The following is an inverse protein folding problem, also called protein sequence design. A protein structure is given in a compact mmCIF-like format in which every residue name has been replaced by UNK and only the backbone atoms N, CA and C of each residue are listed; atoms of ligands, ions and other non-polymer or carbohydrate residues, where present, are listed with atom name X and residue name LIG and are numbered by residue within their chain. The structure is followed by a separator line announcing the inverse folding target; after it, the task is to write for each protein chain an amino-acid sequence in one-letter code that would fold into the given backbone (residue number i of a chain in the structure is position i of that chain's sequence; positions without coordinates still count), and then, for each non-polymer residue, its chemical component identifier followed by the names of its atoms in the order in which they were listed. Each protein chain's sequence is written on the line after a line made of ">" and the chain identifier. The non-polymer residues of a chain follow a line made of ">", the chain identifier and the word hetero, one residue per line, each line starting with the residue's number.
data_IF_019388315475
#
_entry.id   IF_019388315475
#
_cell.length_a   1.000
_cell.length_b   1.000
_cell.length_c   1.000
_cell.angle_alpha   90.00
_cell.angle_beta   90.00
_cell.angle_gamma   90.00
#
_symmetry.space_group_name_H-M   'P 1'
#
loop_
_entity.id
_entity.type
_entity.pdbx_description
1 polymer ?
#
# COMPACT_ATOMS: atom_id res chain seq x y z
N UNK A 1 -10.32 5.06 -26.12
CA UNK A 1 -9.53 6.51 -25.63
C UNK A 1 -8.50 5.99 -24.54
N UNK A 2 -6.91 6.18 -24.96
CA UNK A 2 -6.14 6.46 -23.59
C UNK A 2 -6.37 6.75 -22.27
N UNK A 3 -6.56 6.26 -21.76
CA UNK A 3 -6.76 6.34 -19.81
C UNK A 3 -5.56 7.55 -19.99
N UNK A 4 -5.58 8.40 -18.81
CA UNK A 4 -4.62 9.62 -18.66
C UNK A 4 -5.09 10.18 -17.34
N UNK A 5 -4.03 10.41 -16.65
CA UNK A 5 -3.99 11.47 -15.63
C UNK A 5 -4.56 13.09 -15.69
N UNK A 6 -5.94 13.46 -15.06
CA UNK A 6 -6.07 14.99 -15.01
C UNK A 6 -6.24 15.35 -13.78
N UNK A 7 -5.94 16.40 -13.55
CA UNK A 7 -5.92 17.77 -12.58
C UNK A 7 -6.84 18.65 -12.93
N UNK A 8 -7.47 18.88 -11.70
CA UNK A 8 -8.59 20.32 -11.55
C UNK A 8 -8.06 20.57 -10.32
N UNK A 9 -8.92 21.95 -10.19
CA UNK A 9 -8.41 22.91 -8.72
C UNK A 9 -9.33 22.90 -8.01
N UNK A 10 -9.84 22.78 -7.03
CA UNK A 10 -11.08 23.14 -6.04
C UNK A 10 -10.64 24.23 -5.21
N UNK A 11 -11.68 25.54 -4.51
CA UNK A 11 -11.56 26.03 -3.38
C UNK A 11 -12.29 25.97 -2.24
N UNK A 12 -13.05 25.53 -2.89
CA UNK A 12 -14.35 25.54 -1.85
C UNK A 12 -15.01 24.30 -1.60
N UNK A 13 -14.46 23.45 -2.25
CA UNK A 13 -15.11 21.74 -1.87
C UNK A 13 -16.02 21.49 -3.26
N UNK A 14 -16.62 22.30 -3.87
CA UNK A 14 -17.85 22.32 -4.73
C UNK A 14 -17.37 22.82 -6.30
N UNK A 15 -16.97 23.61 -6.77
CA UNK A 15 -16.45 24.19 -7.62
C UNK A 15 -15.14 23.93 -8.29
N UNK A 16 -14.96 22.90 -9.15
CA UNK A 16 -14.17 22.14 -9.85
C UNK A 16 -13.84 23.13 -11.26
N UNK A 17 -12.04 23.25 -11.57
CA UNK A 17 -11.66 23.78 -12.81
C UNK A 17 -11.97 22.89 -13.97
N UNK A 18 -12.37 23.58 -14.94
CA UNK A 18 -11.85 21.99 -16.22
C UNK A 18 -11.28 21.37 -16.10
N UNK A 19 -10.57 19.66 -16.28
CA UNK A 19 -9.51 19.24 -16.04
C UNK A 19 -9.03 19.23 -17.16
N UNK A 20 -7.50 19.15 -16.51
CA UNK A 20 -6.07 19.38 -17.59
C UNK A 20 -5.45 18.14 -17.33
N UNK A 21 -4.55 18.32 -18.73
CA UNK A 21 -4.04 17.03 -18.78
C UNK A 21 -2.98 17.04 -17.36
N UNK A 22 -2.06 16.23 -16.91
CA UNK A 22 -1.18 15.58 -16.05
C UNK A 22 0.14 15.79 -16.71
N UNK A 23 1.35 16.40 -16.75
CA UNK A 23 2.50 16.27 -17.57
C UNK A 23 3.36 15.56 -16.88
N UNK A 24 3.87 14.89 -18.62
CA UNK A 24 5.64 14.21 -17.50
C UNK A 24 6.89 15.21 -17.86
N UNK A 25 7.97 14.67 -16.97
CA UNK A 25 9.31 15.51 -17.13
C UNK A 25 9.66 16.38 -18.07
N UNK A 26 8.88 16.19 -19.94
CA UNK A 26 9.20 16.81 -20.86
C UNK A 26 8.01 17.65 -20.79
N UNK A 27 7.09 17.95 -20.22
CA UNK A 27 6.01 18.72 -20.42
C UNK A 27 4.97 18.15 -21.58
N UNK A 28 4.42 16.70 -21.61
CA UNK A 28 3.59 15.97 -22.43
C UNK A 28 2.74 15.56 -21.49
N UNK A 29 1.35 15.24 -22.37
CA UNK A 29 0.17 14.40 -21.17
C UNK A 29 0.87 13.21 -21.20
N UNK A 30 0.51 13.00 -19.88
CA UNK A 30 1.24 11.43 -19.34
C UNK A 30 0.31 10.76 -19.58
N UNK A 31 0.37 9.50 -20.14
CA UNK A 31 -0.15 8.39 -20.78
C UNK A 31 -0.29 6.99 -19.45
N UNK A 32 -1.49 7.28 -18.56
CA UNK A 32 -1.29 6.44 -17.42
C UNK A 32 -2.29 6.70 -16.60
N UNK A 33 -2.49 5.89 -15.40
CA UNK A 33 -3.34 6.41 -14.62
C UNK A 33 -2.90 6.47 -13.12
N UNK A 34 -2.65 7.20 -12.21
CA UNK A 34 -2.52 7.38 -10.58
C UNK A 34 -3.29 6.29 -9.86
N UNK A 35 -2.84 5.71 -9.45
CA UNK A 35 -3.64 3.96 -8.99
C UNK A 35 -3.57 4.85 -7.85
N UNK A 36 -2.55 5.31 -6.55
CA UNK A 36 -2.57 5.77 -5.35
C UNK A 36 -1.92 7.08 -4.69
N UNK A 37 -2.26 6.67 -3.99
CA UNK A 37 -1.74 8.33 -3.24
C UNK A 37 -0.71 8.98 -3.19
N UNK A 38 -0.28 10.22 -3.55
CA UNK A 38 1.18 10.57 -3.53
C UNK A 38 1.55 10.72 -2.63
N UNK A 39 3.05 10.56 -2.22
CA UNK A 39 3.40 10.36 -1.11
C UNK A 39 4.51 11.97 -1.06
N UNK A 40 4.57 12.91 -0.09
CA UNK A 40 5.77 13.95 -0.28
C UNK A 40 6.70 13.11 0.80
N UNK A 41 7.85 13.31 0.46
CA UNK A 41 9.38 13.22 1.33
C UNK A 41 9.39 14.41 1.95
N UNK A 42 10.45 14.33 2.68
CA UNK A 42 10.84 15.54 3.79
C UNK A 42 11.20 16.74 3.13
N UNK A 43 11.71 16.68 1.87
CA UNK A 43 12.36 17.14 0.91
C UNK A 43 11.11 18.48 -0.10
N UNK A 44 10.08 17.43 0.04
CA UNK A 44 8.69 18.34 -0.50
C UNK A 44 8.67 17.41 -1.96
N UNK A 45 9.49 16.27 -2.71
CA UNK A 45 9.18 15.57 -4.01
C UNK A 45 8.21 14.66 -3.83
N UNK A 46 7.23 14.61 -4.65
CA UNK A 46 6.05 13.22 -4.47
C UNK A 46 6.42 12.40 -4.84
N UNK A 47 6.20 10.95 -4.85
CA UNK A 47 6.15 9.77 -4.87
C UNK A 47 5.11 9.09 -5.03
N UNK A 48 4.71 8.33 -5.82
CA UNK A 48 3.29 7.19 -6.37
C UNK A 48 4.16 6.00 -7.31
N UNK A 49 3.00 5.54 -7.95
CA UNK A 49 3.27 4.78 -8.40
C UNK A 49 1.68 5.03 -9.95
N UNK A 50 2.19 4.91 -10.94
CA UNK A 50 1.15 4.70 -11.97
C UNK A 50 1.09 3.60 -12.60
N UNK A 51 -0.50 3.15 -12.95
CA UNK A 51 -0.50 2.10 -14.15
C UNK A 51 -0.40 2.83 -15.39
N UNK A 52 1.13 1.88 -16.27
CA UNK A 52 0.99 2.97 -17.70
C UNK A 52 0.82 1.62 -18.32
N UNK A 53 0.11 2.06 -19.99
CA UNK A 53 0.34 1.01 -20.92
C UNK A 53 1.97 0.50 -21.62
N UNK A 54 1.59 -0.37 -22.39
CA UNK A 54 0.17 -1.41 -22.76
C UNK A 54 -0.10 -2.25 -21.28
N UNK A 55 -1.11 -2.34 -20.86
CA UNK A 55 -2.00 -3.29 -19.66
C UNK A 55 -2.05 -2.63 -19.05
N UNK A 56 -1.82 -2.73 -17.86
CA UNK A 56 -2.17 -2.05 -16.09
C UNK A 56 -0.81 -2.65 -15.63
N UNK A 57 0.30 -1.89 -15.30
CA UNK A 57 2.00 -2.37 -15.35
C UNK A 57 1.90 -1.05 -14.45
N UNK A 58 2.41 -1.23 -13.06
CA UNK A 58 2.33 -0.47 -11.79
C UNK A 58 4.10 0.02 -12.37
N UNK A 59 4.15 0.78 -12.24
CA UNK A 59 5.33 1.59 -12.74
C UNK A 59 5.74 3.32 -11.33
N UNK A 60 6.58 2.97 -10.05
CA UNK A 60 6.90 4.17 -9.47
C UNK A 60 7.54 5.63 -10.09
N UNK A 61 6.56 6.39 -9.76
CA UNK A 61 7.43 7.84 -10.53
C UNK A 61 7.55 8.77 -9.49
N UNK A 62 7.93 9.89 -10.08
CA UNK A 62 8.26 10.86 -8.72
C UNK A 62 8.29 12.07 -9.90
N UNK A 63 8.03 13.38 -9.10
CA UNK A 63 7.69 14.98 -9.22
C UNK A 63 8.26 15.57 -8.31
N UNK A 64 9.21 16.81 -8.66
CA UNK A 64 9.39 17.89 -7.63
C UNK A 64 8.29 18.97 -7.63
N UNK A 65 7.28 18.98 -8.43
CA UNK A 65 6.32 20.06 -8.84
C UNK A 65 5.49 19.88 -7.09
N UNK A 66 4.80 20.69 -6.56
CA UNK A 66 4.31 20.55 -5.36
C UNK A 66 3.01 20.31 -5.22
N UNK A 67 2.28 20.27 -6.88
CA UNK A 67 0.98 20.12 -6.74
C UNK A 67 0.92 18.83 -7.53
N UNK A 68 1.68 18.33 -7.89
CA UNK A 68 1.74 17.03 -8.56
C UNK A 68 1.00 17.10 -9.84
N UNK A 69 0.93 17.95 -10.36
CA UNK A 69 0.84 18.35 -11.98
C UNK A 69 1.60 18.54 -13.26
N UNK A 70 2.39 18.17 -13.09
CA UNK A 70 3.63 18.38 -14.25
C UNK A 70 4.92 17.64 -13.44
N UNK A 71 6.04 17.43 -14.00
CA UNK A 71 7.05 17.26 -13.95
C UNK A 71 7.61 15.98 -13.76
N UNK A 72 6.94 14.93 -14.13
CA UNK A 72 6.28 13.03 -13.62
C UNK A 72 7.74 12.43 -14.47
N UNK A 73 8.70 12.20 -13.55
CA UNK A 73 9.47 11.37 -13.75
C UNK A 73 9.53 10.03 -13.52
N UNK A 74 9.45 9.05 -14.49
CA UNK A 74 9.26 7.53 -14.56
C UNK A 74 10.97 7.01 -13.73
N UNK A 75 10.47 6.44 -12.39
CA UNK A 75 11.61 5.50 -11.58
C UNK A 75 11.83 4.25 -11.99
N UNK A 76 13.17 3.83 -11.97
CA UNK A 76 13.63 2.72 -12.86
C UNK A 76 13.40 1.38 -11.82
N UNK A 77 12.34 0.76 -11.77
CA UNK A 77 12.16 -0.68 -11.48
C UNK A 77 12.13 -2.03 -12.15
N UNK A 78 13.47 -2.75 -11.75
CA UNK A 78 13.29 -4.09 -12.68
C UNK A 78 12.12 -4.94 -12.83
N UNK A 79 11.71 -5.45 -14.07
CA UNK A 79 10.04 -5.94 -14.10
C UNK A 79 10.56 -7.16 -13.11
N UNK A 80 9.13 -7.84 -12.67
CA UNK A 80 9.14 -9.20 -12.52
C UNK A 80 8.17 -10.33 -13.15
N UNK A 81 8.61 -10.87 -14.10
CA UNK A 81 7.95 -11.62 -14.96
C UNK A 81 6.82 -12.00 -14.25
N UNK A 82 5.91 -12.47 -15.29
CA UNK A 82 4.78 -12.95 -14.80
C UNK A 82 3.78 -13.33 -16.78
N UNK A 83 2.96 -14.41 -16.18
CA UNK A 83 2.28 -14.64 -17.62
C UNK A 83 1.08 -14.38 -16.69
N UNK A 84 0.86 -12.96 -17.88
CA UNK A 84 -0.50 -12.29 -17.69
C UNK A 84 -0.74 -10.68 -18.50
N UNK A 85 -2.01 -10.19 -18.86
CA UNK A 85 -2.42 -8.96 -19.14
C UNK A 85 -2.06 -8.03 -18.57
N UNK A 86 -1.15 -8.42 -17.22
CA UNK A 86 -0.74 -7.54 -16.23
C UNK A 86 0.26 -7.38 -15.74
N UNK A 87 1.16 -6.45 -15.50
CA UNK A 87 2.43 -6.86 -14.41
C UNK A 87 1.76 -7.57 -13.27
N UNK A 88 2.87 -8.17 -12.52
CA UNK A 88 2.74 -9.15 -11.56
C UNK A 88 2.47 -8.21 -10.64
N UNK A 89 3.17 -7.02 -10.01
CA UNK A 89 3.13 -6.48 -9.45
C UNK A 89 2.21 -5.02 -9.75
N UNK A 90 0.63 -5.26 -8.93
CA UNK A 90 -0.46 -4.23 -9.06
C UNK A 90 -0.93 -3.50 -7.74
N UNK A 91 -1.69 -2.55 -7.86
CA UNK A 91 -2.53 -1.73 -6.98
C UNK A 91 -1.42 -1.16 -5.69
N UNK A 92 0.05 -0.86 -6.09
CA UNK A 92 0.60 -0.44 -5.10
C UNK A 92 0.10 0.11 -3.49
N UNK A 93 1.20 0.55 -2.91
CA UNK A 93 0.91 1.18 -1.85
C UNK A 93 2.17 1.39 -1.15
N UNK A 94 2.82 2.41 -0.40
CA UNK A 94 3.96 2.95 0.37
C UNK A 94 3.99 3.47 1.55
N UNK A 95 5.50 2.98 2.38
CA UNK A 95 5.83 3.66 3.19
C UNK A 95 7.14 4.13 3.43
N UNK A 96 7.52 4.99 4.32
CA UNK A 96 8.80 5.19 4.62
C UNK A 96 9.58 3.97 5.40
N UNK A 97 10.75 3.91 5.43
CA UNK A 97 11.58 3.02 5.65
C UNK A 97 12.73 3.82 6.26
N UNK A 98 13.03 4.53 6.94
CA UNK A 98 14.15 5.99 7.71
C UNK A 98 14.07 7.00 5.89
N UNK A 99 15.19 7.03 5.79
CA UNK A 99 15.10 7.98 4.26
C UNK A 99 14.96 6.99 2.86
N UNK A 100 14.64 5.84 3.40
CA UNK A 100 13.98 4.69 1.86
C UNK A 100 12.64 4.71 1.91
N UNK A 101 12.49 4.76 0.50
CA UNK A 101 11.09 4.52 0.18
C UNK A 101 10.50 2.57 0.49
N UNK A 102 9.00 2.26 0.16
CA UNK A 102 9.50 1.07 0.43
C UNK A 102 7.62 0.80 -0.26
N UNK A 103 7.74 0.35 -1.48
CA UNK A 103 6.48 0.13 -2.38
C UNK A 103 5.87 -1.52 -2.37
N UNK A 104 4.68 -1.47 -1.42
CA UNK A 104 4.42 -3.02 -1.84
C UNK A 104 2.99 -3.21 -2.31
N UNK A 105 2.58 -4.29 -2.94
CA UNK A 105 2.18 -4.49 -4.63
C UNK A 105 0.97 -5.71 -4.11
N UNK A 106 0.13 -5.65 -4.80
CA UNK A 106 -1.22 -6.96 -5.01
C UNK A 106 -0.09 -7.83 -5.63
N UNK A 107 -0.22 -8.97 -5.49
CA UNK A 107 0.88 -10.10 -6.34
C UNK A 107 -0.58 -10.92 -6.98
N UNK A 108 -0.51 -10.71 -8.86
CA UNK A 108 -1.12 -11.41 -9.21
C UNK A 108 -0.70 -12.59 -9.76
N UNK A 109 0.23 -12.78 -9.69
CA UNK A 109 0.58 -14.49 -9.38
C UNK A 109 -0.15 -15.73 -8.18
N UNK A 110 -1.17 -14.54 -7.44
CA UNK A 110 -1.44 -15.74 -6.39
C UNK A 110 -1.21 -15.87 -5.09
N UNK A 111 0.36 -15.78 -5.27
CA UNK A 111 0.83 -16.48 -3.87
C UNK A 111 0.47 -16.12 -2.63
N UNK A 112 -0.63 -15.42 -2.50
CA UNK A 112 -1.55 -15.09 -1.20
C UNK A 112 -0.25 -14.32 -0.28
N UNK A 113 0.78 -13.66 -0.55
CA UNK A 113 1.72 -12.82 -0.51
C UNK A 113 1.87 -11.07 -1.02
N UNK A 114 1.63 -9.89 0.23
CA UNK A 114 2.39 -8.47 -1.02
C UNK A 114 3.44 -8.66 -1.42
N UNK A 115 4.30 -8.13 -2.54
CA UNK A 115 4.91 -8.14 -3.14
C UNK A 115 5.75 -7.08 -2.40
N UNK A 116 6.79 -6.76 -2.32
CA UNK A 116 7.82 -5.09 -1.89
C UNK A 116 9.24 -4.76 -2.79
N UNK A 117 8.54 -3.68 -3.28
CA UNK A 117 10.19 -2.90 -4.02
C UNK A 117 10.35 -1.89 -2.97
N UNK A 118 12.10 -1.78 -2.92
CA UNK A 118 12.75 -0.43 -2.41
C UNK A 118 13.53 0.61 -3.20
N UNK A 119 13.39 1.82 -2.65
CA UNK A 119 14.04 2.99 -3.14
C UNK A 119 14.85 3.74 -2.32
N UNK A 120 16.12 4.13 -2.07
CA UNK A 120 16.74 4.63 -1.42
C UNK A 120 17.69 5.60 -1.83
N UNK A 121 17.05 6.44 -3.06
CA UNK A 121 17.77 7.50 -3.73
C UNK A 121 16.16 8.60 -4.36
N UNK A 122 15.39 8.46 -3.53
CA UNK A 122 14.26 9.45 -3.45
C UNK A 122 13.35 8.80 -4.62
N UNK A 123 13.40 7.66 -4.98
CA UNK A 123 12.05 7.13 -6.10
C UNK A 123 12.83 7.43 -7.54
N UNK A 124 14.08 6.88 -7.66
CA UNK A 124 15.08 7.48 -8.89
C UNK A 124 15.49 5.93 -9.34
N UNK A 125 15.59 4.93 -8.84
CA UNK A 125 15.96 3.57 -8.70
C UNK A 125 15.17 2.84 -7.01
N UNK A 126 15.05 1.61 -7.93
CA UNK A 126 14.60 0.53 -7.05
C UNK A 126 14.68 -1.27 -7.22
N UNK A 127 14.53 -1.64 -6.28
CA UNK A 127 15.09 -3.32 -6.12
C UNK A 127 13.76 -3.63 -7.20
N UNK A 128 14.15 -4.78 -7.60
CA UNK A 128 13.42 -5.33 -8.20
C UNK A 128 12.49 -6.34 -7.26
N UNK A 129 10.71 -6.47 -7.57
CA UNK A 129 9.75 -6.71 -7.01
C UNK A 129 10.18 -8.24 -6.18
N UNK A 130 9.87 -8.41 -4.92
CA UNK A 130 9.90 -9.69 -4.22
C UNK A 130 8.70 -10.00 -3.80
N UNK A 131 8.40 -11.33 -3.15
CA UNK A 131 7.57 -11.82 -2.52
C UNK A 131 7.94 -12.12 -1.12
N UNK A 132 7.11 -11.00 -0.38
CA UNK A 132 7.60 -10.83 0.84
C UNK A 132 6.63 -12.00 1.83
N UNK A 133 6.72 -12.30 3.19
CA UNK A 133 6.25 -13.00 4.26
C UNK A 133 5.05 -12.77 4.71
N UNK A 134 4.71 -11.47 4.10
CA UNK A 134 3.01 -10.73 4.25
C UNK A 134 1.83 -11.32 3.88
N UNK A 135 1.06 -12.03 4.51
CA UNK A 135 -0.08 -12.67 4.04
C UNK A 135 -0.76 -11.63 3.19
N UNK A 136 -1.66 -11.67 2.34
CA UNK A 136 -2.69 -11.24 1.40
C UNK A 136 -3.73 -11.57 0.83
N UNK A 137 -4.99 -11.32 0.94
CA UNK A 137 -6.26 -12.19 0.29
C UNK A 137 -6.10 -11.39 -1.54
N UNK A 138 -5.30 -11.05 -1.81
CA UNK A 138 -5.16 -10.06 -2.73
C UNK A 138 -6.96 -9.04 -2.81
N UNK A 139 -6.74 -8.46 -1.44
CA UNK A 139 -8.03 -7.29 -1.80
C UNK A 139 -7.71 -6.03 -1.72
N UNK A 140 -6.27 -5.54 -2.41
CA UNK A 140 -5.91 -4.07 -2.37
C UNK A 140 -5.62 -4.01 -0.86
N UNK A 141 -3.97 -3.30 -0.98
CA UNK A 141 -3.87 -2.86 0.53
C UNK A 141 -3.73 -0.84 0.54
N UNK A 142 -2.93 -0.53 1.72
CA UNK A 142 -2.91 0.30 2.12
C UNK A 142 -1.61 0.43 3.01
N UNK A 143 -0.94 1.45 2.61
CA UNK A 143 0.44 1.70 3.85
C UNK A 143 0.84 3.08 3.45
N UNK A 144 1.18 3.43 5.20
CA UNK A 144 1.83 4.62 5.30
C UNK A 144 2.98 4.37 6.42
N UNK A 145 3.09 6.05 6.87
CA UNK A 145 3.75 5.45 8.47
C UNK A 145 2.62 7.04 9.43
N UNK A 146 2.88 6.15 10.66
CA UNK A 146 2.42 7.23 11.84
C UNK A 146 2.95 8.19 12.18
N UNK A 147 2.93 9.37 12.79
CA UNK A 147 3.95 10.72 13.09
C UNK A 147 4.73 10.32 13.70
N UNK A 148 5.20 9.24 14.18
CA UNK A 148 6.85 8.94 14.83
C UNK A 148 7.25 7.90 13.81
N UNK A 149 6.71 8.23 12.64
CA UNK A 149 7.72 7.18 11.56
C UNK A 149 7.55 5.69 11.37
N UNK A 150 6.96 5.14 12.78
CA UNK A 150 6.17 3.68 12.41
C UNK A 150 5.41 3.46 11.49
N UNK A 151 6.11 2.43 10.25
CA UNK A 151 5.47 2.07 9.35
C UNK A 151 4.19 1.00 9.66
N UNK A 152 3.14 1.46 8.68
CA UNK A 152 2.06 0.63 8.61
C UNK A 152 1.18 0.05 7.27
N UNK A 153 0.43 -1.17 7.60
CA UNK A 153 0.26 -1.69 6.56
C UNK A 153 -1.81 -2.30 6.70
N UNK A 154 -2.58 -2.28 6.33
CA UNK A 154 -4.32 -2.25 6.27
C UNK A 154 -4.30 -2.92 5.30
N UNK A 155 -4.22 -4.57 5.77
CA UNK A 155 -4.96 -5.25 4.04
C UNK A 155 -5.57 -6.72 5.28
N UNK A 156 -6.33 -7.32 4.05
CA UNK A 156 -6.15 -8.35 4.61
C UNK A 156 -5.58 -9.96 4.78
N UNK A 157 -4.95 -9.97 5.75
CA UNK A 157 -3.62 -11.02 6.28
C UNK A 157 -3.78 -12.32 6.21
N UNK A 158 -4.95 -12.81 4.77
CA UNK A 158 -5.15 -14.03 4.83
C UNK A 158 -4.30 -15.37 3.61
N UNK A 159 -3.79 -16.20 3.99
CA UNK A 159 -2.85 -16.54 2.66
C UNK A 159 -3.78 -17.48 1.65
N UNK A 160 -4.84 -17.01 1.56
CA UNK A 160 -6.21 -17.70 0.81
C UNK A 160 -7.16 -16.38 0.25
N UNK A 161 -8.50 -16.75 -0.82
CA UNK A 161 -9.12 -15.99 -1.06
C UNK A 161 -10.18 -14.67 -0.21
N UNK A 162 -10.09 -15.56 0.89
CA UNK A 162 -10.83 -14.78 1.79
C UNK A 162 -10.18 -13.49 2.09
N UNK A 163 -11.11 -12.30 2.34
CA UNK A 163 -10.96 -11.09 2.41
C UNK A 163 -11.15 -10.54 3.80
N UNK A 164 -10.91 -11.42 4.58
CA UNK A 164 -11.51 -11.43 6.54
C UNK A 164 -9.99 -11.83 7.31
N UNK A 165 -9.31 -11.09 8.07
CA UNK A 165 -9.69 -9.88 8.38
C UNK A 165 -9.69 -8.71 7.85
N UNK A 166 -10.24 -7.48 8.06
CA UNK A 166 -9.20 -6.04 7.92
C UNK A 166 -8.36 -6.10 9.21
N UNK A 167 -7.21 -5.61 8.62
CA UNK A 167 -6.75 -5.36 9.63
C UNK A 167 -5.75 -4.74 9.47
N UNK A 168 -5.18 -3.41 10.84
CA UNK A 168 -3.62 -3.20 10.80
C UNK A 168 -2.56 -3.69 11.39
N UNK A 169 -1.48 -3.51 10.50
CA UNK A 169 -0.46 -4.07 11.26
C UNK A 169 0.79 -2.95 11.19
N UNK A 170 1.59 -3.10 11.95
CA UNK A 170 2.94 -2.18 12.27
C UNK A 170 4.69 -2.71 12.65
N UNK A 171 5.46 -1.80 11.84
CA UNK A 171 7.01 -2.25 11.80
C UNK A 171 7.18 -0.97 12.50
N UNK A 172 7.93 -1.02 13.82
CA UNK A 172 8.65 0.53 13.99
C UNK A 172 10.04 0.44 13.14
N UNK A 173 10.64 -0.58 12.48
CA UNK A 173 11.53 -0.64 11.90
C UNK A 173 11.04 -0.75 9.97
N UNK A 174 10.47 -0.51 9.67
CA UNK A 174 9.38 -0.84 8.76
C UNK A 174 10.63 -2.42 8.17
N UNK A 175 9.99 -3.12 8.98
CA UNK A 175 10.69 -4.39 7.72
C UNK A 175 10.06 -5.56 8.78
N UNK A 176 9.79 -5.76 9.78
CA UNK A 176 9.10 -6.55 11.06
C UNK A 176 8.04 -5.94 11.42
N UNK A 177 6.54 -6.15 10.25
CA UNK A 177 5.33 -6.35 10.96
C UNK A 177 4.72 -6.94 12.12
N UNK A 178 5.22 -6.72 13.40
CA UNK A 178 4.96 -7.84 14.17
C UNK A 178 4.10 -7.14 15.76
N UNK A 179 3.10 -6.54 15.16
CA UNK A 179 2.19 -5.75 16.14
C UNK A 179 0.91 -5.89 14.95
N UNK A 180 -0.80 -6.34 15.15
CA UNK A 180 -1.64 -6.40 14.45
C UNK A 180 -2.82 -6.06 15.48
N UNK A 181 -3.40 -5.05 14.69
CA UNK A 181 -5.28 -5.11 15.39
C UNK A 181 -6.30 -5.56 14.09
N UNK A 182 -7.02 -5.62 14.95
CA UNK A 182 -8.21 -6.21 14.24
C UNK A 182 -8.90 -5.03 13.72
N UNK A 183 -9.54 -4.64 12.73
CA UNK A 183 -9.92 -3.70 12.13
C UNK A 183 -11.40 -3.94 12.13
N UNK A 184 -11.90 -4.95 11.42
CA UNK A 184 -12.92 -5.69 11.24
C UNK A 184 -12.73 -7.57 11.33
N UNK A 185 -13.89 -8.15 11.68
CA UNK A 185 -14.02 -9.15 11.57
C UNK A 185 -14.56 -9.48 11.07
N UNK A 186 -14.89 -11.48 11.13
CA UNK A 186 -16.28 -11.78 10.87
C UNK A 186 -17.94 -11.58 10.95
N UNK A 187 -17.49 -11.25 12.79
CA UNK A 187 -18.67 -10.93 13.58
C UNK A 187 -19.01 -9.28 12.66
N UNK A 188 -18.49 -8.66 12.62
CA UNK A 188 -18.66 -6.99 11.90
C UNK A 188 -19.34 -7.53 10.51
N UNK A 189 -19.32 -8.73 10.09
CA UNK A 189 -19.78 -8.70 8.41
C UNK A 189 -20.99 -8.75 8.19
N UNK A 190 -21.63 -7.76 7.54
CA UNK A 190 -22.71 -7.10 6.80
C UNK A 190 -23.26 -8.62 5.49
N UNK A 191 -24.22 -8.88 5.72
CA UNK A 191 -24.98 -9.92 4.51
C UNK A 191 -24.67 -9.54 3.10
N UNK A 192 -24.29 -10.26 2.48
CA UNK A 192 -24.32 -9.69 0.80
C UNK A 192 -25.90 -9.49 0.27
N UNK A 193 -26.18 -8.18 -0.08
CA UNK A 193 -27.71 -7.89 0.01
C UNK A 193 -27.86 -8.74 -1.57
N UNK A 194 -27.04 -8.13 -2.41
CA UNK A 194 -26.86 -7.72 -4.17
C UNK A 194 -26.07 -8.59 -4.89
N UNK A 195 -26.67 -9.89 -5.84
CA UNK A 195 -25.97 -10.43 -6.54
C UNK A 195 -25.16 -9.65 -7.53
N UNK A 196 -23.85 -10.16 -7.87
CA UNK A 196 -22.95 -8.82 -8.84
C UNK A 196 -21.49 -9.62 -9.63
N UNK A 197 -21.37 -9.24 -10.13
CA UNK A 197 -20.40 -10.36 -11.58
C UNK A 197 -18.65 -9.92 -10.28
N UNK A 198 -18.40 -10.83 -9.74
CA UNK A 198 -17.21 -10.30 -8.89
C UNK A 198 -17.40 -10.43 -7.57
N UNK A 199 -18.61 -9.98 -6.84
CA UNK A 199 -18.98 -9.76 -5.83
C UNK A 199 -18.98 -11.35 -5.18
N UNK A 200 -18.22 -11.06 -3.23
CA UNK A 200 -18.35 -11.88 -2.85
C UNK A 200 -18.13 -11.49 -1.32
N UNK A 201 -18.23 -12.16 -0.29
CA UNK A 201 -18.41 -11.81 1.16
C UNK A 201 -16.98 -11.41 1.77
N UNK A 202 -16.67 -10.53 1.85
CA UNK A 202 -15.62 -9.85 3.05
C UNK A 202 -14.81 -8.18 2.90
N UNK A 203 -13.97 -8.03 3.34
CA UNK A 203 -13.69 -6.26 2.95
C UNK A 203 -12.52 -6.13 1.60
N UNK A 204 -12.80 -5.02 1.08
CA UNK A 204 -12.25 -4.86 -0.12
C UNK A 204 -11.92 -3.31 -0.50
N UNK A 205 -10.81 -3.16 -0.98
CA UNK A 205 -9.88 -1.65 -1.27
C UNK A 205 -10.18 -0.77 0.15
N UNK A 206 -9.15 -1.50 0.83
CA UNK A 206 -9.04 -0.67 1.89
C UNK A 206 -8.29 0.41 1.41
N UNK A 207 -8.76 2.07 2.16
CA UNK A 207 -7.68 2.79 1.78
C UNK A 207 -7.20 4.25 3.14
N UNK A 208 -6.50 4.30 3.48
CA UNK A 208 -5.59 5.00 4.62
C UNK A 208 -5.32 6.08 4.83
N UNK A 209 -6.00 7.17 5.79
CA UNK A 209 -4.99 8.60 6.15
C UNK A 209 -5.25 8.82 7.40
N UNK A 210 -3.82 9.21 7.74
CA UNK A 210 -3.60 9.92 9.10
C UNK A 210 -4.30 11.15 9.25
N UNK A 211 -4.74 11.36 10.00
CA UNK A 211 -5.41 13.06 9.84
C UNK A 211 -5.83 13.61 11.76
N UNK A 212 -4.89 14.22 12.43
CA UNK A 212 -4.97 14.60 13.45
C UNK A 212 -4.88 13.35 14.28
N UNK A 213 -5.55 13.23 15.45
CA UNK A 213 -5.33 12.11 16.28
C UNK A 213 -5.04 10.73 15.87
N UNK A 214 -6.16 10.74 14.60
CA UNK A 214 -6.80 9.53 14.28
C UNK A 214 -5.70 8.91 12.45
N UNK A 215 -5.75 7.76 12.60
CA UNK A 215 -5.60 6.78 11.34
C UNK A 215 -7.52 6.29 10.90
N UNK A 216 -7.59 7.02 10.06
CA UNK A 216 -9.59 6.61 9.06
C UNK A 216 -8.94 5.58 7.83
N UNK A 217 -9.85 4.48 8.13
CA UNK A 217 -9.42 3.33 6.93
C UNK A 217 -10.97 3.28 6.05
N UNK A 218 -10.98 3.61 5.27
CA UNK A 218 -11.98 3.50 4.29
C UNK A 218 -11.91 2.19 3.55
N UNK A 219 -13.10 1.40 3.24
CA UNK A 219 -13.11 0.27 2.47
C UNK A 219 -14.45 0.22 1.90
N UNK A 220 -14.30 -1.17 1.31
CA UNK A 220 -15.64 -1.24 0.60
C UNK A 220 -16.41 -2.70 1.27
N UNK A 221 -17.36 -2.97 1.97
CA UNK A 221 -18.02 -4.29 2.63
C UNK A 221 -18.77 -5.24 1.24
N UNK A 222 -18.26 -6.26 1.04
CA UNK A 222 -18.76 -7.15 -0.05
C UNK A 222 -19.13 -6.21 -1.65
N UNK A 223 -18.39 -5.29 -1.62
CA UNK A 223 -18.36 -4.20 -2.94
C UNK A 223 -19.96 -3.91 -3.25
N UNK A 224 -20.28 -3.41 -1.52
CA UNK A 224 -21.57 -2.90 -2.08
C UNK A 224 -21.82 -1.71 -1.08
N UNK A 225 -21.16 -1.85 0.76
CA UNK A 225 -21.19 -0.65 1.41
C UNK A 225 -20.32 -0.18 0.97
N UNK A 226 -20.17 1.14 1.35
CA UNK A 226 -18.98 2.06 1.92
C UNK A 226 -18.66 2.17 2.84
N UNK A 227 -17.42 2.09 3.93
CA UNK A 227 -17.37 1.97 5.40
C UNK A 227 -16.37 2.75 5.37
N UNK A 228 -16.43 3.34 6.90
CA UNK A 228 -15.24 3.94 7.67
C UNK A 228 -14.68 3.17 8.70
N UNK A 229 -13.55 2.83 9.34
CA UNK A 229 -13.30 2.29 10.50
C UNK A 229 -12.31 3.70 11.09
N UNK A 230 -12.72 3.97 12.23
CA UNK A 230 -11.60 5.16 12.82
C UNK A 230 -10.81 5.16 14.07
N UNK A 231 -9.77 4.91 14.00
CA UNK A 231 -8.99 4.25 14.89
C UNK A 231 -8.02 5.51 16.03
N UNK A 232 -8.40 5.82 16.79
CA UNK A 232 -7.51 6.78 17.74
C UNK A 232 -6.00 6.35 17.94
N UNK A 233 -5.02 7.11 17.53
CA UNK A 233 -3.68 6.61 17.86
C UNK A 233 -3.06 6.57 18.64
N UNK A 234 -3.22 7.12 19.88
CA UNK A 234 -3.08 6.69 21.23
C UNK A 234 -3.94 5.19 21.49
N UNK A 235 -4.60 4.26 20.80
CA UNK A 235 -5.03 3.27 20.90
C UNK A 235 -4.02 2.27 20.68
N UNK A 236 -3.10 2.32 19.58
CA UNK A 236 -1.78 1.99 19.31
C UNK A 236 -0.79 1.88 19.93
N UNK A 237 -0.34 3.11 21.04
CA UNK A 237 0.52 2.95 22.01
C UNK A 237 0.21 1.92 23.16
N UNK A 238 -0.59 1.92 23.08
CA UNK A 238 -0.69 1.49 24.84
C UNK A 238 -1.08 0.28 24.36
N UNK A 239 -0.59 -0.50 23.84
CA UNK A 239 0.10 -2.17 23.47
C UNK A 239 1.59 -2.54 23.08
N UNK A 240 2.43 -1.43 23.51
CA UNK A 240 3.77 -1.36 23.40
C UNK A 240 4.26 -1.60 25.00
N UNK A 241 3.65 -1.51 25.93
CA UNK A 241 3.74 -1.43 27.50
C UNK A 241 3.73 -3.06 28.12
N UNK A 242 2.88 -3.69 27.46
CA UNK A 242 2.21 -4.80 27.81
C UNK A 242 3.21 -6.53 27.48
N UNK A 243 4.33 -5.98 26.02
CA UNK A 243 5.11 -7.39 25.53
C UNK A 243 6.65 -7.54 26.47
N UNK A 244 7.19 -6.75 27.09
CA UNK A 244 8.29 -6.56 27.81
C UNK A 244 8.87 -7.36 28.85
N UNK A 245 8.23 -8.39 28.80
CA UNK A 245 8.25 -9.97 29.95
C UNK A 245 9.31 -10.91 28.57
N UNK A 246 10.45 -10.43 29.21
CA UNK A 246 11.59 -11.51 28.50
C UNK A 246 11.27 -13.17 29.27
N UNK A 247 10.63 -13.81 28.06
CA UNK A 247 10.63 -15.20 28.37
C UNK A 247 12.32 -15.50 27.79
N UNK A 248 13.40 -15.56 28.14
CA UNK A 248 15.03 -16.17 27.57
C UNK A 248 14.61 -17.96 27.27
N UNK A 249 14.52 -18.29 26.33
CA UNK A 249 14.63 -19.89 25.74
C UNK A 249 16.28 -20.00 25.43
N UNK A 250 17.02 -20.01 26.82
CA UNK A 250 18.72 -20.09 26.60
C UNK A 250 19.15 -20.83 25.21
N UNK A 251 20.35 -19.82 24.81
CA UNK A 251 21.72 -20.81 23.72
C UNK A 251 21.40 -22.55 23.83
N UNK A 252 21.24 -22.66 22.85
CA UNK A 252 21.28 -23.97 21.88
C UNK A 252 22.22 -24.02 20.86
N UNK A 253 23.50 -24.61 21.76
CA UNK A 253 24.53 -24.32 20.90
C UNK A 253 24.90 -25.07 19.51
N UNK A 254 24.86 -24.52 18.60
CA UNK A 254 25.66 -24.94 16.89
C UNK A 254 26.74 -26.29 17.59
N UNK A 255 26.61 -27.51 17.29
CA UNK A 255 27.11 -28.25 17.13
C UNK A 255 27.47 -29.11 15.62
N UNK A 256 29.31 -28.70 15.57
CA UNK A 256 29.49 -29.40 14.50
C UNK A 256 29.36 -31.15 14.16
N UNK A 257 28.86 -31.50 13.24
CA UNK A 257 28.74 -33.16 13.41
C UNK A 257 29.87 -33.45 12.47
N UNK A 258 30.87 -34.17 12.42
CA UNK A 258 31.90 -34.68 11.96
C UNK A 258 31.47 -36.27 11.08
N UNK A 259 31.29 -36.55 10.29
CA UNK A 259 31.76 -37.80 9.61
C UNK A 259 31.93 -39.38 10.40
N UNK A 260 31.42 -40.55 10.31
CA UNK A 260 31.61 -41.22 9.83
C UNK A 260 30.85 -41.99 8.70
#
# INVERSE_FOLDING_TARGET
>A
GQQAAMEAFVRDGEQWSPPRRVLDAAGRPFAGVIEQDPHALADGRIVTAFHVPPGLTAVPYFTDDPLGVSGWTRGAMPDLPHDGRSGRALEPSLFLQGRCIVMVFRDQASSFRQLASRSCDRGATWSRPVVTTMPDARAKQSAGNLADGTAFLVNAPNAGRERIPLALTLAGDGRRFDRAFLLRGHADLQPLRFEGRYKRPGYHYPKSVVWQDHLYVAYATNKEDVEVTRVPLASLDATRSAGGGTNDPGEAGIGEQSVP
#
